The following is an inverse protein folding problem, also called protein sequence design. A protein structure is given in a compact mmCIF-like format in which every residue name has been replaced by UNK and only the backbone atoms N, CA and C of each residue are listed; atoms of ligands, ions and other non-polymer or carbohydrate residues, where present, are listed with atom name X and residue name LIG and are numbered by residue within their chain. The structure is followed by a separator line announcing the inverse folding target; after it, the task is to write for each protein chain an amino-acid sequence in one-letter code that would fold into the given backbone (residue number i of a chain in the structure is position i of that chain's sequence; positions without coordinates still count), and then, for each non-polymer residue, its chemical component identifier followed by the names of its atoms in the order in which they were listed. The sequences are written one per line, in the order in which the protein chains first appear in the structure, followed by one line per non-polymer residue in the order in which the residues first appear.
data_IF_437014130367
#
_entry.id   IF_437014130367
#
_cell.length_a   1.000
_cell.length_b   1.000
_cell.length_c   1.000
_cell.angle_alpha   90.00
_cell.angle_beta   90.00
_cell.angle_gamma   90.00
#
_symmetry.space_group_name_H-M   'P 1'
#
loop_
_entity.id
_entity.type
_entity.pdbx_description
1 polymer ?
#
# COMPACT_ATOMS: atom_id res chain seq x y z
N UNK A 1 -28.06 -45.10 -40.76
CA UNK A 1 -30.07 -45.53 -41.71
C UNK A 1 -30.20 -44.66 -40.62
N UNK A 2 -31.42 -43.90 -40.54
CA UNK A 2 -32.49 -44.04 -41.19
C UNK A 2 -33.42 -43.61 -40.31
N UNK A 3 -33.90 -42.32 -40.77
CA UNK A 3 -35.41 -41.83 -40.59
C UNK A 3 -36.51 -41.59 -39.67
N UNK A 4 -36.58 -40.38 -39.35
CA UNK A 4 -37.14 -39.41 -39.95
C UNK A 4 -38.79 -39.78 -39.56
N UNK A 5 -39.73 -38.24 -39.63
CA UNK A 5 -41.09 -37.81 -39.80
C UNK A 5 -42.17 -38.09 -38.23
N UNK A 6 -42.54 -37.50 -38.44
CA UNK A 6 -43.48 -36.01 -38.56
C UNK A 6 -45.10 -35.52 -37.89
N UNK A 7 -44.76 -34.79 -37.66
CA UNK A 7 -46.24 -33.67 -37.80
C UNK A 7 -47.31 -34.06 -37.06
N UNK A 8 -48.27 -33.25 -36.63
CA UNK A 8 -49.43 -32.74 -36.86
C UNK A 8 -49.99 -32.51 -35.46
N UNK A 9 -50.69 -31.28 -35.56
CA UNK A 9 -52.13 -30.53 -35.38
C UNK A 9 -52.93 -31.47 -34.06
N UNK A 10 -53.75 -30.33 -33.46
CA UNK A 10 -54.94 -30.08 -33.67
C UNK A 10 -55.60 -28.66 -32.58
N UNK A 11 -56.06 -28.07 -33.27
CA UNK A 11 -56.94 -26.87 -32.16
C UNK A 11 -57.94 -27.48 -31.70
N UNK A 12 -58.45 -26.69 -30.36
CA UNK A 12 -59.71 -25.96 -30.21
C UNK A 12 -59.82 -25.45 -29.06
N UNK A 13 -60.21 -24.22 -28.99
CA UNK A 13 -61.22 -23.65 -27.91
C UNK A 13 -62.03 -23.73 -27.08
N UNK A 14 -62.31 -23.33 -26.05
CA UNK A 14 -63.48 -23.03 -25.29
C UNK A 14 -63.24 -21.58 -24.49
N UNK A 15 -64.65 -21.18 -24.86
CA UNK A 15 -64.42 -19.76 -24.20
C UNK A 15 -65.18 -19.50 -22.83
N UNK A 16 -64.49 -18.30 -21.87
CA UNK A 16 -65.73 -17.79 -20.84
C UNK A 16 -65.50 -17.87 -19.53
N UNK A 17 -65.02 -17.17 -18.83
CA UNK A 17 -65.80 -16.46 -17.69
C UNK A 17 -65.24 -14.97 -16.99
N UNK A 18 -65.77 -13.92 -17.10
CA UNK A 18 -65.19 -12.68 -16.81
C UNK A 18 -65.70 -12.76 -15.07
N UNK A 19 -64.69 -12.60 -14.58
CA UNK A 19 -64.65 -11.96 -12.75
C UNK A 19 -64.00 -11.34 -12.30
N UNK A 20 -64.55 -9.35 -12.39
CA UNK A 20 -63.71 -8.60 -12.25
C UNK A 20 -63.28 -8.63 -10.44
N UNK A 21 -62.23 -8.55 -10.22
CA UNK A 21 -61.67 -8.15 -8.96
C UNK A 21 -60.47 -7.21 -9.15
N UNK A 22 -61.01 -5.90 -8.68
CA UNK A 22 -60.29 -4.53 -8.82
C UNK A 22 -59.52 -4.77 -7.48
N UNK A 23 -58.04 -5.50 -7.86
CA UNK A 23 -56.68 -5.55 -6.73
C UNK A 23 -56.21 -4.00 -7.34
N UNK A 24 -56.38 -3.04 -6.39
CA UNK A 24 -55.51 -1.69 -6.21
C UNK A 24 -54.12 -2.03 -5.60
N UNK A 25 -53.63 -1.99 -6.69
CA UNK A 25 -51.76 -2.39 -6.28
C UNK A 25 -51.28 -1.30 -5.84
N UNK A 26 -50.98 -0.61 -4.80
CA UNK A 26 -50.23 0.41 -4.17
C UNK A 26 -48.75 0.64 -5.40
N UNK A 27 -48.70 1.53 -6.18
CA UNK A 27 -48.03 2.28 -6.60
C UNK A 27 -46.48 2.51 -5.53
N UNK A 28 -46.17 1.29 -5.61
CA UNK A 28 -44.25 1.69 -5.38
C UNK A 28 -43.42 2.22 -6.15
N UNK A 29 -43.22 3.39 -5.80
CA UNK A 29 -42.21 4.38 -6.93
C UNK A 29 -40.74 3.37 -6.81
N UNK A 30 -40.53 2.61 -7.24
CA UNK A 30 -39.28 2.44 -7.75
C UNK A 30 -38.37 3.55 -7.58
N UNK A 31 -37.51 4.14 -6.87
CA UNK A 31 -36.04 4.82 -6.91
C UNK A 31 -36.08 4.15 -7.82
N UNK A 32 -35.55 4.63 -9.07
CA UNK A 32 -34.71 4.61 -10.59
C UNK A 32 -33.66 4.60 -9.95
N UNK A 33 -32.67 3.91 -10.29
CA UNK A 33 -31.65 4.02 -10.55
C UNK A 33 -31.05 5.63 -10.81
N UNK A 34 -30.15 6.55 -10.48
CA UNK A 34 -29.65 7.62 -11.21
C UNK A 34 -29.27 7.53 -12.63
N UNK A 35 -30.06 8.47 -13.46
CA UNK A 35 -29.26 8.92 -14.58
C UNK A 35 -28.14 8.94 -14.62
N UNK A 36 -27.36 8.43 -16.27
CA UNK A 36 -25.96 8.97 -15.95
C UNK A 36 -25.99 10.56 -16.42
N UNK A 37 -27.19 10.89 -16.89
CA UNK A 37 -27.22 12.35 -17.28
C UNK A 37 -26.85 13.15 -15.75
N UNK A 38 -27.68 12.33 -14.89
CA UNK A 38 -28.12 13.31 -13.43
C UNK A 38 -25.87 12.79 -12.50
N UNK A 39 -25.73 12.27 -13.13
CA UNK A 39 -24.03 11.48 -12.64
C UNK A 39 -22.71 13.11 -13.26
N UNK A 40 -23.13 13.18 -14.81
CA UNK A 40 -22.46 14.26 -15.47
C UNK A 40 -22.24 15.51 -14.79
N UNK A 41 -23.77 15.86 -14.80
CA UNK A 41 -24.52 17.21 -14.14
C UNK A 41 -23.61 17.80 -12.71
N UNK A 42 -23.62 16.63 -11.84
CA UNK A 42 -23.21 16.62 -10.39
C UNK A 42 -21.51 16.79 -10.73
N UNK A 43 -21.21 15.60 -11.66
CA UNK A 43 -19.64 16.09 -11.48
C UNK A 43 -18.90 17.41 -12.68
N UNK A 44 -19.84 18.39 -13.12
CA UNK A 44 -19.74 19.54 -13.81
C UNK A 44 -19.98 20.67 -12.95
N UNK A 45 -20.70 20.62 -11.59
CA UNK A 45 -21.14 21.77 -10.99
C UNK A 45 -20.01 21.86 -9.97
N UNK A 46 -19.16 20.44 -9.29
CA UNK A 46 -18.31 20.06 -8.49
C UNK A 46 -16.29 20.91 -9.49
N UNK A 47 -16.78 20.77 -10.01
CA UNK A 47 -15.43 21.15 -10.84
C UNK A 47 -15.81 22.52 -11.37
N UNK A 48 -16.82 22.85 -11.52
CA UNK A 48 -17.14 24.86 -11.59
C UNK A 48 -16.76 25.42 -10.51
N UNK A 49 -16.88 24.62 -9.30
CA UNK A 49 -16.43 25.54 -8.09
C UNK A 49 -14.95 26.00 -7.81
N UNK A 50 -13.97 24.51 -8.78
CA UNK A 50 -12.79 25.28 -8.78
C UNK A 50 -12.05 26.09 -10.04
N UNK A 51 -13.19 25.72 -11.12
CA UNK A 51 -12.50 26.79 -12.74
C UNK A 51 -13.81 27.28 -13.18
N UNK A 52 -14.60 27.29 -11.98
CA UNK A 52 -15.75 28.61 -12.94
C UNK A 52 -15.45 29.92 -12.94
N UNK A 53 -16.30 31.30 -13.18
CA UNK A 53 -16.30 32.56 -13.06
C UNK A 53 -16.99 32.57 -11.72
N UNK A 54 -16.63 33.87 -11.25
CA UNK A 54 -17.19 34.13 -9.68
C UNK A 54 -18.45 34.09 -9.86
N UNK A 55 -19.26 33.81 -10.61
CA UNK A 55 -20.87 34.00 -11.20
C UNK A 55 -21.15 32.37 -11.42
N UNK A 56 -20.07 32.10 -11.62
CA UNK A 56 -20.39 30.05 -11.67
C UNK A 56 -20.68 29.50 -10.88
N UNK A 57 -19.02 29.92 -10.59
CA UNK A 57 -18.86 29.19 -8.80
C UNK A 57 -20.31 29.18 -7.70
N UNK A 58 -20.71 30.69 -8.01
CA UNK A 58 -21.60 31.26 -6.84
C UNK A 58 -22.83 30.19 -7.40
N UNK A 59 -23.21 30.18 -8.62
CA UNK A 59 -24.61 29.25 -9.28
C UNK A 59 -23.91 27.45 -8.80
N UNK A 60 -23.06 27.08 -8.61
CA UNK A 60 -22.26 25.95 -8.43
C UNK A 60 -22.56 25.64 -7.27
N UNK A 61 -22.21 26.49 -6.36
CA UNK A 61 -22.30 26.45 -4.86
C UNK A 61 -23.85 26.11 -4.42
N UNK A 62 -24.38 27.31 -5.10
CA UNK A 62 -25.97 27.11 -4.91
C UNK A 62 -26.67 25.98 -5.16
N UNK A 63 -26.01 25.18 -6.58
CA UNK A 63 -26.63 23.89 -6.83
C UNK A 63 -26.15 22.48 -5.95
N UNK A 64 -25.10 22.55 -5.60
CA UNK A 64 -24.49 21.89 -4.35
C UNK A 64 -25.27 21.98 -2.99
N UNK A 65 -25.78 23.26 -2.05
CA UNK A 65 -25.98 23.43 -1.03
C UNK A 65 -27.75 23.08 -1.15
N UNK A 66 -28.44 23.10 -2.43
CA UNK A 66 -30.01 23.01 -3.19
C UNK A 66 -30.36 21.23 -2.50
N UNK A 67 -29.25 20.72 -3.56
CA UNK A 67 -29.06 19.33 -4.13
C UNK A 67 -27.98 18.30 -3.04
N UNK A 68 -27.92 19.11 -1.90
CA UNK A 68 -27.28 18.53 -1.06
C UNK A 68 -27.68 16.90 -0.23
N UNK A 69 -26.86 16.11 -0.75
CA UNK A 69 -26.61 14.70 -0.08
C UNK A 69 -25.32 14.40 0.79
N UNK A 70 -25.40 13.22 1.76
CA UNK A 70 -23.91 12.95 2.15
C UNK A 70 -22.56 12.87 1.62
N UNK A 71 -23.06 11.86 0.59
CA UNK A 71 -22.19 11.99 -0.83
C UNK A 71 -21.12 12.79 -1.06
N UNK A 72 -21.95 14.01 -1.29
CA UNK A 72 -21.27 15.28 -1.77
C UNK A 72 -20.11 15.40 -0.50
N UNK A 73 -20.20 15.21 0.85
CA UNK A 73 -19.01 15.79 1.70
C UNK A 73 -17.46 15.42 1.32
N UNK A 74 -17.24 14.15 0.78
CA UNK A 74 -15.85 14.02 0.49
C UNK A 74 -15.78 14.78 -1.31
N UNK A 75 -16.31 14.59 -2.11
CA UNK A 75 -16.19 15.79 -3.11
C UNK A 75 -15.68 17.34 -2.76
N UNK A 76 -16.82 17.91 -2.11
CA UNK A 76 -16.48 19.33 -1.61
C UNK A 76 -15.41 19.58 -1.00
N UNK A 77 -14.72 18.14 0.02
CA UNK A 77 -13.47 18.28 1.01
C UNK A 77 -12.20 18.57 -0.32
N UNK A 78 -12.74 17.89 -1.26
CA UNK A 78 -11.47 17.76 -2.54
C UNK A 78 -11.24 19.23 -3.35
N UNK A 79 -12.17 19.25 -3.29
CA UNK A 79 -12.71 20.97 -4.14
C UNK A 79 -12.17 22.41 -3.33
N UNK A 80 -12.33 22.21 -1.39
CA UNK A 80 -11.69 22.89 -0.64
C UNK A 80 -10.24 22.79 -0.41
N UNK A 81 -9.54 21.29 -0.76
CA UNK A 81 -8.65 20.99 -0.80
C UNK A 81 -7.62 21.63 -2.18
N UNK A 82 -8.20 21.72 -2.82
CA UNK A 82 -7.66 22.20 -4.19
C UNK A 82 -7.98 23.53 -4.98
N UNK A 83 -8.96 24.07 -3.91
CA UNK A 83 -8.73 25.93 -3.99
C UNK A 83 -8.14 26.46 -3.71
N UNK A 84 -7.77 27.45 -4.69
CA UNK A 84 -6.47 28.46 -4.58
C UNK A 84 -7.26 30.05 -4.86
N UNK A 85 -7.89 30.06 -4.76
CA UNK A 85 -9.13 31.44 -4.49
C UNK A 85 -9.39 31.44 -2.99
N UNK A 86 -8.34 32.45 -2.13
CA UNK A 86 -8.81 32.80 -0.80
C UNK A 86 -10.26 33.28 -0.83
N UNK A 87 -10.60 34.25 -1.49
CA UNK A 87 -11.65 34.92 -1.51
C UNK A 87 -13.14 33.96 -1.68
N UNK A 88 -12.97 32.94 -2.24
CA UNK A 88 -13.77 31.73 -2.23
C UNK A 88 -14.12 30.69 -1.41
N UNK A 89 -12.94 30.73 -0.89
CA UNK A 89 -12.78 29.53 0.40
C UNK A 89 -13.66 29.74 1.54
N UNK A 90 -14.10 30.49 2.11
CA UNK A 90 -14.97 31.04 3.48
C UNK A 90 -16.38 30.23 3.22
N UNK A 91 -16.72 30.64 1.69
CA UNK A 91 -18.15 30.06 1.35
C UNK A 91 -17.87 28.36 1.26
N UNK A 92 -17.15 27.85 1.18
CA UNK A 92 -17.13 26.48 0.81
C UNK A 92 -16.88 25.89 2.45
N UNK A 93 -16.31 26.46 2.84
CA UNK A 93 -16.11 25.90 4.25
C UNK A 93 -17.82 26.41 5.21
N UNK A 94 -18.10 27.72 4.81
CA UNK A 94 -19.46 27.43 5.36
C UNK A 94 -20.51 26.46 4.67
N UNK A 95 -20.30 26.27 3.78
CA UNK A 95 -21.44 25.53 3.12
C UNK A 95 -20.52 23.98 3.68
N UNK A 96 -19.28 23.41 4.38
CA UNK A 96 -19.02 22.05 4.71
C UNK A 96 -19.68 22.18 5.96
N UNK A 97 -19.38 23.05 7.24
CA UNK A 97 -19.78 23.48 8.11
C UNK A 97 -21.16 23.46 8.84
N UNK A 98 -22.07 24.00 7.94
CA UNK A 98 -23.48 24.05 7.84
C UNK A 98 -23.90 22.57 7.46
N UNK A 99 -23.40 21.53 6.80
CA UNK A 99 -24.14 20.43 6.06
C UNK A 99 -23.68 19.09 6.74
N UNK A 100 -22.41 19.52 7.27
CA UNK A 100 -21.66 18.19 8.51
C UNK A 100 -21.78 18.69 9.92
N UNK A 101 -22.77 19.99 10.32
CA UNK A 101 -22.38 20.31 11.67
C UNK A 101 -20.78 20.30 12.60
N UNK A 102 -20.12 20.46 11.71
CA UNK A 102 -18.96 20.39 12.07
C UNK A 102 -18.22 21.76 11.99
N UNK A 103 -17.35 22.70 12.80
CA UNK A 103 -16.11 23.62 12.85
C UNK A 103 -14.98 23.87 12.65
N UNK A 104 -14.58 23.17 11.53
CA UNK A 104 -12.63 22.94 11.44
C UNK A 104 -12.44 23.96 10.41
N UNK A 105 -13.34 25.10 9.99
CA UNK A 105 -12.45 25.84 9.41
C UNK A 105 -12.07 25.70 8.56
N UNK A 106 -10.50 25.83 8.03
CA UNK A 106 -9.70 25.72 6.89
C UNK A 106 -8.72 24.15 7.34
N UNK A 107 -9.00 23.75 8.12
CA UNK A 107 -8.09 22.85 8.70
C UNK A 107 -8.71 21.52 7.63
N UNK A 108 -7.87 20.73 7.13
CA UNK A 108 -7.95 20.20 6.07
C UNK A 108 -7.35 19.13 6.58
N UNK A 109 -6.88 18.60 7.69
CA UNK A 109 -6.45 17.28 8.26
C UNK A 109 -7.56 17.09 9.02
N UNK A 110 -8.22 18.21 9.91
CA UNK A 110 -9.18 17.61 11.25
C UNK A 110 -10.13 17.46 10.17
N UNK A 111 -10.80 17.75 9.28
CA UNK A 111 -12.19 17.61 8.37
C UNK A 111 -11.94 15.96 8.00
N UNK A 112 -10.22 15.51 7.22
CA UNK A 112 -10.22 14.58 6.75
C UNK A 112 -10.26 13.36 7.84
N UNK A 113 -9.46 13.70 9.37
CA UNK A 113 -9.56 12.74 10.48
C UNK A 113 -11.56 12.74 10.62
N UNK A 114 -12.22 13.17 10.67
CA UNK A 114 -13.42 13.32 10.77
C UNK A 114 -14.36 12.75 9.67
N UNK A 115 -14.07 12.67 8.68
CA UNK A 115 -14.64 12.11 7.16
C UNK A 115 -13.82 10.31 7.41
N UNK A 116 -12.60 10.03 8.07
CA UNK A 116 -12.42 8.65 7.82
C UNK A 116 -12.61 8.17 8.89
N UNK A 117 -12.59 8.71 10.00
CA UNK A 117 -13.51 8.05 11.45
C UNK A 117 -15.72 7.83 11.06
N UNK A 118 -15.93 7.93 10.26
CA UNK A 118 -17.23 7.15 10.07
C UNK A 118 -17.56 6.56 8.45
N UNK A 119 -18.26 5.97 8.75
CA UNK A 119 -19.58 5.26 7.24
C UNK A 119 -19.15 5.90 6.26
N UNK A 120 -18.62 5.52 5.30
CA UNK A 120 -17.89 6.41 3.77
C UNK A 120 -20.02 6.40 3.44
N UNK A 121 -19.94 7.41 3.25
CA UNK A 121 -21.26 7.75 2.08
C UNK A 121 -20.56 8.42 0.96
N UNK A 122 -20.71 7.86 0.01
CA UNK A 122 -20.49 8.27 -1.77
C UNK A 122 -21.19 8.10 -2.34
N UNK A 123 -21.68 9.64 -3.28
CA UNK A 123 -22.10 9.88 -4.29
C UNK A 123 -21.85 9.03 -5.40
N UNK A 124 -22.50 8.84 -6.48
CA UNK A 124 -22.46 7.47 -7.36
C UNK A 124 -21.68 8.52 -8.54
N UNK A 125 -21.20 9.41 -8.56
CA UNK A 125 -20.59 10.57 -9.28
C UNK A 125 -19.28 10.55 -8.65
N UNK A 126 -18.72 10.36 -7.98
CA UNK A 126 -17.72 10.56 -6.56
C UNK A 126 -16.23 10.16 -7.68
N UNK A 127 -16.56 8.60 -8.20
CA UNK A 127 -15.28 8.05 -8.83
C UNK A 127 -15.15 9.32 -10.05
N UNK A 128 -15.85 9.22 -10.79
CA UNK A 128 -15.98 10.09 -12.06
C UNK A 128 -15.33 11.73 -11.81
N UNK A 129 -15.92 12.25 -11.09
CA UNK A 129 -15.55 13.43 -10.16
C UNK A 129 -13.99 13.10 -9.90
N UNK A 130 -13.67 12.54 -8.87
CA UNK A 130 -12.29 12.17 -8.89
C UNK A 130 -11.24 11.91 -9.98
N UNK A 131 -11.44 10.67 -10.99
CA UNK A 131 -10.97 11.13 -12.43
C UNK A 131 -10.98 12.38 -13.14
N UNK A 132 -11.82 13.23 -13.10
CA UNK A 132 -11.88 14.96 -13.57
C UNK A 132 -10.92 15.39 -12.91
N UNK A 133 -11.41 15.81 -11.64
CA UNK A 133 -10.39 16.75 -10.68
C UNK A 133 -8.56 16.10 -10.89
N UNK A 134 -8.29 14.71 -10.70
CA UNK A 134 -7.31 14.76 -10.72
C UNK A 134 -6.70 14.42 -12.16
N UNK A 135 -7.33 14.47 -12.90
CA UNK A 135 -7.13 14.73 -14.56
C UNK A 135 -7.02 15.82 -15.11
N UNK A 136 -6.92 17.10 -14.17
CA UNK A 136 -6.26 18.42 -14.23
C UNK A 136 -4.83 18.69 -14.34
N UNK A 137 -4.08 17.29 -13.37
CA UNK A 137 -2.96 17.38 -12.52
C UNK A 137 -2.06 16.73 -13.47
N UNK A 138 -2.46 15.62 -14.12
CA UNK A 138 -1.65 15.14 -14.89
C UNK A 138 -2.66 14.12 -15.94
N UNK A 139 -3.48 14.18 -16.95
CA UNK A 139 -3.92 13.46 -17.69
C UNK A 139 -4.05 11.95 -17.54
N UNK A 140 -3.07 11.36 -17.01
CA UNK A 140 -2.83 9.74 -17.25
C UNK A 140 -4.09 9.68 -15.90
N UNK A 141 -3.73 10.29 -14.42
CA UNK A 141 -5.14 9.84 -13.85
C UNK A 141 -5.96 9.80 -13.72
N UNK A 142 -6.35 10.18 -15.15
CA UNK A 142 -8.13 10.16 -15.19
C UNK A 142 -8.29 8.18 -15.53
N UNK A 143 -7.25 7.85 -16.16
CA UNK A 143 -7.24 5.94 -15.72
C UNK A 143 -7.53 5.09 -14.68
N UNK A 144 -7.19 6.10 -13.80
CA UNK A 144 -7.28 5.14 -12.47
C UNK A 144 -8.20 5.24 -11.93
N UNK A 145 -9.21 6.30 -11.88
CA UNK A 145 -10.58 6.40 -11.58
C UNK A 145 -11.85 6.67 -12.14
N UNK A 146 -12.60 6.40 -11.91
CA UNK A 146 -13.95 6.46 -12.81
C UNK A 146 -15.24 5.24 -12.61
N UNK A 147 -16.44 5.21 -12.71
CA UNK A 147 -17.32 4.72 -12.21
C UNK A 147 -17.37 2.99 -12.39
N UNK A 148 -16.54 2.73 -13.77
CA UNK A 148 -16.13 1.60 -14.35
C UNK A 148 -14.80 0.65 -13.70
N UNK A 149 -14.12 1.71 -12.63
CA UNK A 149 -12.93 1.15 -11.88
C UNK A 149 -13.57 0.78 -10.51
N UNK A 150 -13.44 -1.05 -10.67
CA UNK A 150 -13.39 -1.65 -9.11
C UNK A 150 -12.84 -0.97 -8.63
N UNK A 151 -13.18 -1.02 -6.98
CA UNK A 151 -12.28 -0.46 -5.48
C UNK A 151 -12.62 -1.48 -4.42
N UNK A 152 -11.59 -1.58 -3.55
CA UNK A 152 -11.53 -2.30 -2.92
C UNK A 152 -11.29 -1.84 -1.28
N UNK A 153 -11.04 -0.21 -1.68
CA UNK A 153 -10.65 0.50 -0.66
C UNK A 153 -11.49 2.00 -0.38
N UNK A 154 -11.30 2.57 0.67
CA UNK A 154 -12.43 3.97 0.51
C UNK A 154 -11.30 4.74 -0.94
N UNK A 155 -11.89 5.94 -1.50
CA UNK A 155 -11.50 6.49 -2.53
C UNK A 155 -11.42 7.62 -1.33
N UNK A 156 -11.77 7.82 -0.85
CA UNK A 156 -11.50 9.44 0.09
C UNK A 156 -10.36 9.01 0.80
N UNK A 157 -9.77 7.80 1.01
CA UNK A 157 -8.99 7.92 1.57
C UNK A 157 -7.26 7.61 0.75
N UNK A 158 -7.76 8.21 -1.00
CA UNK A 158 -7.13 8.18 -1.77
C UNK A 158 -6.34 9.59 -2.04
N UNK A 159 -5.29 9.94 -1.68
CA UNK A 159 -4.87 10.67 -1.58
C UNK A 159 -3.68 11.40 -2.79
N UNK A 160 -3.39 12.77 -3.10
CA UNK A 160 -2.66 12.78 -4.22
C UNK A 160 -0.89 13.57 -3.28
N UNK A 161 0.25 12.51 -3.63
CA UNK A 161 1.30 12.81 -2.70
C UNK A 161 2.11 14.08 -3.11
N UNK A 162 1.56 15.06 -4.55
CA UNK A 162 2.52 16.39 -5.07
C UNK A 162 3.11 15.47 -6.28
N UNK A 163 2.80 14.83 -7.05
CA UNK A 163 3.79 14.38 -7.88
C UNK A 163 3.15 13.84 -8.96
N UNK A 164 3.32 14.05 -10.50
CA UNK A 164 3.12 13.37 -11.52
C UNK A 164 3.04 11.45 -11.30
N UNK A 165 2.16 11.03 -12.26
CA UNK A 165 2.54 9.36 -12.52
C UNK A 165 4.18 9.15 -13.34
N UNK A 166 4.80 8.37 -12.21
CA UNK A 166 6.37 8.33 -12.73
C UNK A 166 7.32 10.14 -12.04
N UNK A 167 6.51 10.79 -11.52
CA UNK A 167 7.35 11.75 -11.02
C UNK A 167 8.21 11.75 -10.45
N UNK A 168 8.42 10.66 -9.13
CA UNK A 168 9.06 9.97 -9.09
C UNK A 168 9.76 9.03 -9.93
N UNK A 169 11.03 9.13 -10.76
CA UNK A 169 11.31 8.14 -11.52
C UNK A 169 11.59 6.56 -11.24
N UNK A 170 10.86 5.35 -10.96
CA UNK A 170 11.23 4.25 -10.85
C UNK A 170 12.80 3.89 -11.58
N UNK A 171 13.62 3.53 -11.21
CA UNK A 171 14.74 2.63 -11.36
C UNK A 171 14.17 1.75 -11.95
N UNK A 172 15.00 1.38 -13.55
CA UNK A 172 14.45 0.06 -14.32
C UNK A 172 16.18 -0.49 -15.00
N UNK A 173 16.13 -1.50 -14.13
CA UNK A 173 17.42 -2.25 -14.38
C UNK A 173 18.58 -1.49 -14.16
N UNK A 174 18.73 -0.85 -12.85
CA UNK A 174 19.64 -0.03 -12.59
C UNK A 174 21.52 -0.63 -12.83
N UNK A 175 21.96 -0.13 -13.00
CA UNK A 175 23.40 0.03 -12.99
C UNK A 175 23.56 -0.73 -11.72
N UNK A 176 24.37 -1.69 -11.32
CA UNK A 176 25.44 -2.16 -10.22
C UNK A 176 27.03 -2.59 -10.56
N UNK A 177 27.24 -1.83 -9.37
CA UNK A 177 29.15 -1.58 -9.54
C UNK A 177 29.27 -2.66 -8.46
N UNK A 178 30.76 -3.15 -8.69
CA UNK A 178 30.94 -4.11 -7.72
C UNK A 178 31.09 -3.00 -6.11
N UNK A 179 31.22 -3.76 -4.68
CA UNK A 179 31.39 -3.41 -3.42
C UNK A 179 32.78 -2.61 -3.23
N UNK A 180 33.84 -3.27 -3.82
CA UNK A 180 35.13 -1.74 -3.98
C UNK A 180 34.97 -0.94 -4.54
N UNK A 181 34.22 -0.80 -5.38
CA UNK A 181 33.80 0.44 -6.45
C UNK A 181 33.05 1.63 -5.57
N UNK A 182 32.37 1.13 -4.98
CA UNK A 182 31.24 1.72 -3.84
C UNK A 182 31.94 3.08 -2.91
N UNK A 183 32.86 3.33 -3.10
CA UNK A 183 33.36 4.13 -2.23
C UNK A 183 32.73 5.68 -1.74
N UNK A 184 31.13 5.77 -2.29
CA UNK A 184 30.49 6.82 -2.01
C UNK A 184 29.17 6.47 -0.65
N UNK A 185 29.88 5.20 -0.07
CA UNK A 185 28.96 4.65 1.03
C UNK A 185 29.92 4.55 2.21
N UNK A 186 30.11 4.89 3.29
CA UNK A 186 30.30 4.86 4.45
C UNK A 186 29.63 3.80 5.12
N UNK A 187 30.49 3.10 5.86
CA UNK A 187 29.87 1.72 6.75
C UNK A 187 28.45 2.18 7.28
N UNK A 188 28.44 3.14 8.11
CA UNK A 188 27.18 3.78 8.84
C UNK A 188 25.46 3.36 7.91
N UNK A 189 26.22 3.99 6.48
CA UNK A 189 24.85 3.67 5.35
C UNK A 189 23.79 2.91 5.25
N UNK A 190 22.65 3.40 5.12
CA UNK A 190 21.93 2.33 5.43
C UNK A 190 21.81 1.81 3.73
N UNK A 191 21.50 0.24 3.91
CA UNK A 191 21.54 -0.24 2.78
C UNK A 191 20.26 -1.16 2.66
N UNK A 192 19.60 -1.64 1.65
CA UNK A 192 18.51 -3.10 1.43
C UNK A 192 19.06 -3.47 0.48
N UNK A 193 19.53 -4.73 1.87
CA UNK A 193 20.42 -6.11 1.08
C UNK A 193 19.37 -7.59 0.69
N UNK A 194 19.66 -7.96 -0.53
CA UNK A 194 18.98 -9.16 -0.58
C UNK A 194 19.90 -10.06 -1.59
N UNK A 195 19.55 -11.52 -1.41
CA UNK A 195 20.09 -12.38 -2.36
C UNK A 195 19.34 -13.36 -2.63
N UNK A 196 18.88 -13.83 -3.92
CA UNK A 196 18.09 -14.36 -5.31
C UNK A 196 18.81 -14.83 -5.73
N UNK A 197 18.80 -16.63 -5.76
CA UNK A 197 19.65 -17.64 -6.49
C UNK A 197 20.89 -17.27 -6.53
N UNK A 198 22.07 -17.06 -5.41
CA UNK A 198 23.04 -16.88 -5.36
C UNK A 198 23.62 -15.30 -6.19
N UNK A 199 22.64 -14.23 -6.58
CA UNK A 199 22.90 -12.74 -7.16
C UNK A 199 22.73 -12.29 -5.52
N UNK A 200 23.85 -11.50 -5.38
CA UNK A 200 23.68 -10.70 -4.01
C UNK A 200 23.71 -9.27 -4.45
N UNK A 201 22.31 -8.50 -3.55
CA UNK A 201 22.60 -6.69 -4.11
C UNK A 201 22.36 -5.89 -2.93
N UNK A 202 22.68 -4.77 -3.26
CA UNK A 202 22.70 -3.74 -2.12
C UNK A 202 22.36 -2.43 -2.76
N UNK A 203 20.91 -2.41 -2.27
CA UNK A 203 20.22 -0.96 -2.71
C UNK A 203 20.38 0.34 -1.80
N UNK A 204 21.15 1.12 -1.99
CA UNK A 204 20.99 1.90 -0.76
C UNK A 204 19.88 3.20 -0.50
N UNK A 205 19.56 3.04 0.33
CA UNK A 205 18.27 3.99 1.03
C UNK A 205 19.27 5.67 0.57
N UNK A 206 19.88 5.86 0.56
CA UNK A 206 20.28 7.35 -0.37
C UNK A 206 19.69 7.75 -1.47
N UNK A 207 19.87 6.36 -2.57
CA UNK A 207 19.60 6.42 -3.54
C UNK A 207 17.90 6.60 -3.58
N UNK A 208 17.37 5.38 -3.20
CA UNK A 208 15.79 4.91 -3.34
C UNK A 208 15.48 5.81 -2.14
N UNK A 209 15.54 6.96 -1.64
CA UNK A 209 14.92 8.15 -0.83
C UNK A 209 14.80 8.86 -2.47
N UNK A 210 14.90 9.17 -3.01
CA UNK A 210 14.87 10.16 -4.18
C UNK A 210 14.26 9.44 -5.98
N UNK A 211 14.40 7.39 -5.68
CA UNK A 211 13.40 6.79 -6.50
C UNK A 211 12.40 6.20 -5.54
N UNK A 212 12.27 5.95 -4.88
CA UNK A 212 10.87 5.07 -3.97
C UNK A 212 10.81 3.77 -4.96
N UNK A 213 11.51 3.08 -5.83
CA UNK A 213 11.15 1.75 -6.62
C UNK A 213 11.97 1.70 -7.43
N UNK A 214 12.33 0.29 -7.33
CA UNK A 214 13.50 -0.03 -8.67
C UNK A 214 13.03 -1.42 -9.49
N UNK A 215 12.73 -1.67 -10.32
CA UNK A 215 12.61 -2.86 -11.35
C UNK A 215 13.87 -3.51 -11.93
N UNK A 216 13.93 -4.82 -11.66
CA UNK A 216 15.08 -5.53 -11.65
C UNK A 216 15.01 -7.09 -12.06
N UNK A 217 15.99 -7.43 -12.44
CA UNK A 217 15.97 -9.21 -12.33
C UNK A 217 17.33 -9.63 -11.94
N UNK A 218 16.78 -9.56 -10.75
CA UNK A 218 18.16 -10.71 -9.53
C UNK A 218 17.64 -12.01 -9.29
N UNK A 219 18.72 -12.44 -9.85
CA UNK A 219 19.28 -13.82 -9.98
C UNK A 219 17.89 -14.76 -11.09
N UNK A 220 17.64 -13.83 -11.94
CA UNK A 220 17.05 -14.81 -12.64
C UNK A 220 15.42 -14.51 -12.39
N UNK A 221 14.97 -13.59 -11.79
CA UNK A 221 13.28 -13.37 -11.12
C UNK A 221 13.30 -12.51 -11.56
N UNK A 222 11.97 -11.62 -11.84
CA UNK A 222 12.02 -10.52 -12.00
C UNK A 222 11.40 -9.90 -10.57
N UNK A 223 11.71 -8.95 -10.56
CA UNK A 223 11.36 -7.96 -9.04
C UNK A 223 11.18 -6.92 -8.90
N UNK A 224 9.97 -6.35 -8.13
CA UNK A 224 9.61 -5.00 -7.77
C UNK A 224 10.31 -4.65 -6.16
N UNK A 225 11.33 -3.75 -6.01
CA UNK A 225 11.91 -3.31 -4.70
C UNK A 225 10.86 -1.69 -4.80
N UNK A 226 10.12 -1.72 -3.31
CA UNK A 226 9.15 -0.70 -3.37
C UNK A 226 9.73 0.25 -1.98
N UNK A 227 10.40 1.20 -2.23
CA UNK A 227 10.64 2.14 -0.68
C UNK A 227 9.39 3.39 -0.55
N UNK A 228 8.78 2.93 0.47
CA UNK A 228 7.67 4.33 0.94
C UNK A 228 8.61 4.73 2.19
N UNK A 229 9.30 5.80 1.33
CA UNK A 229 10.25 6.79 2.62
C UNK A 229 9.04 7.46 3.36
N UNK A 230 8.01 7.63 3.43
CA UNK A 230 6.76 8.02 4.28
C UNK A 230 6.89 7.45 5.54
N UNK A 231 6.64 5.36 5.32
CA UNK A 231 6.59 4.71 6.19
C UNK A 231 7.67 4.06 6.85
N UNK A 232 9.06 4.67 5.71
CA UNK A 232 10.42 3.25 6.39
C UNK A 232 10.58 2.34 6.23
N UNK A 233 9.40 1.98 4.46
CA UNK A 233 9.27 0.62 4.55
C UNK A 233 10.01 0.19 3.20
N UNK A 234 10.79 -0.68 3.25
CA UNK A 234 11.23 -1.40 2.00
C UNK A 234 10.61 -2.89 1.85
N UNK A 235 9.59 -2.99 0.54
CA UNK A 235 9.25 -4.37 0.26
C UNK A 235 9.64 -5.17 -1.16
N UNK A 236 10.29 -6.02 -1.15
CA UNK A 236 10.10 -6.75 -2.27
C UNK A 236 9.35 -7.41 -2.56
N UNK A 237 9.04 -7.67 -4.07
CA UNK A 237 8.39 -8.81 -4.44
C UNK A 237 8.56 -8.88 -6.01
N UNK A 238 8.05 -10.29 -6.17
CA UNK A 238 8.29 -11.09 -7.33
C UNK A 238 7.21 -10.44 -8.45
N UNK A 239 7.29 -9.74 -9.14
CA UNK A 239 6.62 -9.40 -10.32
C UNK A 239 5.90 -10.08 -11.37
N UNK A 240 6.19 -11.73 -11.41
CA UNK A 240 5.63 -12.83 -12.11
C UNK A 240 5.11 -13.77 -11.41
N UNK A 241 3.42 -13.55 -11.62
CA UNK A 241 2.40 -13.97 -11.09
C UNK A 241 1.62 -15.52 -11.99
N UNK A 242 1.42 -16.61 -11.79
CA UNK A 242 0.72 -17.28 -12.86
C UNK A 242 1.00 -17.14 -14.54
N UNK A 243 2.48 -16.93 -14.23
CA UNK A 243 2.82 -16.85 -15.71
C UNK A 243 2.97 -15.60 -16.60
N UNK A 244 2.31 -14.62 -15.78
CA UNK A 244 2.03 -13.03 -15.95
C UNK A 244 3.04 -12.31 -15.21
N UNK A 245 3.68 -11.10 -16.07
CA UNK A 245 4.36 -10.24 -15.62
C UNK A 245 3.72 -9.02 -15.45
N UNK A 246 3.41 -8.29 -14.21
CA UNK A 246 2.96 -6.87 -13.76
C UNK A 246 4.40 -5.82 -13.48
N UNK A 247 4.33 -5.12 -15.09
CA UNK A 247 5.29 -4.10 -15.11
C UNK A 247 5.00 -2.72 -14.15
N UNK A 248 5.54 -2.36 -13.31
CA UNK A 248 4.88 -1.79 -11.79
C UNK A 248 5.68 -0.60 -11.98
N UNK A 249 5.10 0.86 -11.88
CA UNK A 249 5.13 2.04 -11.61
C UNK A 249 4.89 3.25 -10.63
N UNK A 250 5.31 4.03 -10.26
CA UNK A 250 5.26 5.29 -9.14
C UNK A 250 3.94 5.88 -9.38
N UNK A 251 2.29 5.38 -8.89
CA UNK A 251 1.37 6.27 -9.17
C UNK A 251 0.88 7.79 -8.86
N UNK A 252 1.67 8.52 -7.96
CA UNK A 252 2.01 9.72 -7.66
C UNK A 252 0.71 9.53 -6.12
N UNK A 253 0.08 8.60 -5.97
CA UNK A 253 -1.33 9.31 -5.11
C UNK A 253 -0.80 7.97 -3.40
N UNK A 254 -1.12 7.93 -2.45
CA UNK A 254 -0.83 7.41 -1.35
C UNK A 254 -2.41 7.12 -0.51
N UNK A 255 -2.41 5.55 -0.31
CA UNK A 255 -3.37 5.49 0.62
C UNK A 255 -3.31 5.31 2.07
N UNK A 256 -3.94 6.43 2.79
CA UNK A 256 -3.63 5.97 4.38
C UNK A 256 -1.74 6.05 4.53
N UNK A 257 -1.20 7.17 3.86
CA UNK A 257 -0.04 7.45 3.83
C UNK A 257 0.65 6.58 3.38
N UNK A 258 0.55 5.55 2.81
CA UNK A 258 1.39 4.59 2.31
C UNK A 258 1.18 4.64 0.47
N UNK A 259 2.13 4.57 -0.11
CA UNK A 259 2.18 4.42 -1.40
C UNK A 259 1.55 3.54 -2.09
N UNK A 260 0.97 4.08 -3.38
CA UNK A 260 0.13 3.39 -4.11
C UNK A 260 1.68 2.89 -5.34
N UNK A 261 1.50 2.17 -5.93
CA UNK A 261 1.66 1.57 -7.37
C UNK A 261 0.70 1.41 -7.86
N UNK A 262 0.99 1.69 -9.60
CA UNK A 262 0.28 1.41 -10.81
C UNK A 262 0.63 0.26 -11.72
N UNK A 263 -0.14 -0.55 -12.68
CA UNK A 263 0.40 -1.43 -13.50
C UNK A 263 0.03 -0.87 -14.43
N UNK A 264 1.33 -0.88 -15.58
CA UNK A 264 1.15 -0.11 -16.70
C UNK A 264 0.76 -0.58 -17.93
N UNK A 265 0.18 -2.01 -17.73
CA UNK A 265 -0.82 -2.27 -18.67
C UNK A 265 -2.62 -1.91 -18.50
N UNK A 266 -2.93 -1.96 -17.14
CA UNK A 266 -4.07 -1.86 -16.56
C UNK A 266 -4.36 -0.63 -16.07
N UNK A 267 -3.17 -0.18 -15.65
CA UNK A 267 -3.26 1.29 -14.67
C UNK A 267 -4.36 1.16 -13.54
N UNK A 268 -4.58 -0.38 -12.95
CA UNK A 268 -4.82 -0.64 -11.71
C UNK A 268 -4.05 -0.14 -10.58
N UNK A 269 -4.62 0.41 -9.66
CA UNK A 269 -3.42 0.79 -8.19
C UNK A 269 -3.41 -0.09 -7.08
N UNK A 270 -1.90 -0.37 -7.19
CA UNK A 270 -1.72 -1.13 -6.35
C UNK A 270 -1.17 -1.04 -4.60
N UNK A 271 -1.88 -2.04 -3.65
CA UNK A 271 -1.80 -1.48 -1.99
C UNK A 271 -0.43 -1.96 -1.55
N UNK A 272 1.11 -1.04 -1.19
CA UNK A 272 2.48 -1.65 -1.47
C UNK A 272 2.38 -2.53 -0.14
N UNK A 273 2.01 -2.20 1.54
CA UNK A 273 2.17 -3.40 1.87
C UNK A 273 1.16 -4.42 2.01
N UNK A 274 -0.20 -4.57 0.98
CA UNK A 274 -0.17 -5.72 0.55
C UNK A 274 -0.24 -6.48 -0.39
N UNK A 275 0.59 -5.68 -1.49
CA UNK A 275 0.73 -6.46 -2.69
C UNK A 275 -0.65 -6.85 -3.55
N UNK A 276 -1.89 -6.17 -3.42
CA UNK A 276 -2.52 -6.30 -4.02
C UNK A 276 -3.27 -5.02 -4.83
N UNK A 277 -3.78 -5.05 -6.19
CA UNK A 277 -4.28 -4.11 -6.49
C UNK A 277 -5.79 -3.94 -5.94
N UNK A 278 -5.97 -2.41 -5.64
CA UNK A 278 -7.18 -2.08 -4.78
C UNK A 278 -7.90 -1.02 -5.48
N UNK A 279 -7.72 -0.40 -6.99
CA UNK A 279 -8.11 0.63 -7.58
C UNK A 279 -8.22 -0.34 -9.39
N UNK A 280 -9.07 -0.36 -9.61
CA UNK A 280 -9.11 -0.63 -11.48
C UNK A 280 -9.17 -2.19 -11.95
N UNK A 281 -8.97 -2.94 -13.57
CA UNK A 281 -9.53 -3.85 -13.62
C UNK A 281 -9.14 -5.33 -12.79
N UNK A 282 -8.08 -5.29 -12.02
CA UNK A 282 -7.55 -6.04 -11.40
C UNK A 282 -8.08 -6.23 -9.93
N UNK A 283 -8.59 -5.93 -9.66
CA UNK A 283 -9.12 -5.56 -8.10
C UNK A 283 -10.09 -6.76 -7.85
N UNK A 284 -10.54 -7.52 -8.77
CA UNK A 284 -11.22 -9.04 -8.42
C UNK A 284 -10.59 -10.22 -8.86
N UNK A 285 -8.71 -9.69 -8.93
CA UNK A 285 -8.59 -11.06 -10.12
C UNK A 285 -7.71 -12.10 -9.05
N UNK A 286 -7.72 -11.63 -7.64
CA UNK A 286 -7.07 -12.58 -6.38
C UNK A 286 -6.04 -12.53 -6.53
N UNK A 287 -4.88 -11.63 -7.27
CA UNK A 287 -3.68 -11.56 -7.20
C UNK A 287 -2.73 -11.10 -6.35
N UNK A 288 -2.04 -11.36 -6.01
CA UNK A 288 -1.42 -11.32 -4.49
C UNK A 288 0.26 -11.22 -5.41
N UNK A 289 0.73 -10.45 -5.07
CA UNK A 289 2.49 -10.77 -5.54
C UNK A 289 3.13 -11.37 -4.27
N UNK A 290 3.87 -12.23 -4.99
CA UNK A 290 4.86 -13.07 -3.53
C UNK A 290 5.66 -12.26 -3.32
N UNK A 291 6.08 -12.10 -1.50
CA UNK A 291 7.01 -11.30 -0.96
C UNK A 291 8.26 -11.98 -1.04
N UNK A 292 9.16 -11.62 -1.08
CA UNK A 292 10.45 -11.50 -1.46
C UNK A 292 11.26 -11.12 -0.04
N UNK A 293 12.40 -11.81 0.22
CA UNK A 293 12.97 -11.82 1.67
C UNK A 293 14.00 -10.24 1.21
N UNK A 294 14.27 -9.27 2.33
CA UNK A 294 14.54 -7.75 2.09
C UNK A 294 15.66 -7.57 3.38
N UNK A 295 16.68 -7.34 3.55
CA UNK A 295 17.31 -6.81 4.86
C UNK A 295 17.38 -5.53 4.61
N UNK A 296 17.01 -4.69 5.68
CA UNK A 296 17.90 -3.06 6.04
C UNK A 296 18.45 -3.60 7.19
N UNK A 297 19.83 -3.03 6.76
CA UNK A 297 21.13 -3.04 7.86
C UNK A 297 22.17 -2.01 7.03
N UNK A 298 22.90 -1.72 7.76
CA UNK A 298 24.25 -0.75 7.65
C UNK A 298 25.07 -1.41 6.39
N UNK A 299 25.94 -1.09 5.29
CA UNK A 299 26.97 -1.00 4.45
C UNK A 299 27.77 -1.95 4.99
N UNK A 300 28.33 -1.55 6.24
CA UNK A 300 29.61 -1.81 6.90
C UNK A 300 29.34 -3.50 7.18
N UNK A 301 28.12 -3.45 7.53
CA UNK A 301 27.69 -5.28 8.49
C UNK A 301 27.44 -5.98 6.67
N UNK A 302 26.28 -5.25 5.61
CA UNK A 302 25.87 -5.95 4.67
C UNK A 302 27.58 -6.89 3.55
N UNK A 303 28.54 -5.91 3.63
CA UNK A 303 29.76 -6.03 3.03
C UNK A 303 30.44 -7.18 3.39
N UNK A 304 30.57 -7.04 4.46
CA UNK A 304 31.55 -7.89 5.59
C UNK A 304 31.16 -9.05 5.36
N UNK A 305 29.63 -9.64 5.28
CA UNK A 305 29.30 -10.40 5.51
C UNK A 305 28.64 -10.99 3.56
N UNK A 306 28.68 -10.59 2.95
CA UNK A 306 28.82 -10.64 1.02
C UNK A 306 29.66 -9.72 0.96
N UNK A 307 30.76 -10.16 0.72
CA UNK A 307 32.10 -9.13 0.24
C UNK A 307 31.98 -9.06 -1.65
N UNK A 308 31.40 -10.39 -2.54
CA UNK A 308 30.89 -9.89 -3.52
C UNK A 308 29.77 -9.61 -4.40
N UNK A 309 28.89 -8.99 -3.21
CA UNK A 309 27.52 -8.13 -3.34
C UNK A 309 27.64 -6.99 -4.51
N UNK A 310 27.16 -6.98 -5.00
CA UNK A 310 26.90 -5.86 -6.28
C UNK A 310 26.13 -4.50 -5.68
N UNK A 311 26.28 -3.34 -5.68
CA UNK A 311 25.56 -2.07 -4.98
C UNK A 311 25.11 -1.69 -6.32
N UNK A 312 23.91 -0.76 -6.13
CA UNK A 312 23.52 0.55 -7.27
C UNK A 312 24.21 1.09 -7.60
N UNK A 313 24.57 1.87 -8.61
CA UNK A 313 25.79 2.63 -8.94
C UNK A 313 24.68 4.17 -8.97
N UNK A 314 25.69 5.32 -8.59
CA UNK A 314 25.20 6.79 -8.63
C UNK A 314 24.70 6.73 -9.85
N UNK A 315 24.93 6.71 -10.95
CA UNK A 315 25.22 6.24 -12.44
C UNK A 315 23.04 6.28 -12.96
N UNK A 316 22.90 6.51 -12.17
CA UNK A 316 21.17 6.58 -12.26
C UNK A 316 19.99 7.09 -13.43
N UNK A 317 21.25 7.96 -14.06
CA UNK A 317 20.16 8.86 -14.98
C UNK A 317 19.67 9.86 -14.68
N UNK A 318 19.50 10.63 -13.52
CA UNK A 318 18.96 11.51 -13.20
C UNK A 318 19.74 12.24 -12.43
N UNK A 319 19.71 13.59 -12.27
CA UNK A 319 20.19 14.64 -11.74
C UNK A 319 19.84 14.44 -10.01
N UNK A 320 20.14 14.33 -9.02
CA UNK A 320 19.71 14.16 -7.79
C UNK A 320 21.44 14.54 -6.43
N UNK A 321 20.79 15.14 -5.77
CA UNK A 321 21.50 15.19 -4.31
C UNK A 321 21.49 13.72 -3.50
N UNK A 322 22.60 12.49 -3.96
CA UNK A 322 22.77 11.69 -3.17
C UNK A 322 23.61 11.37 -1.70
N UNK A 323 23.85 12.74 -1.35
CA UNK A 323 24.30 12.48 -0.50
C UNK A 323 23.30 11.73 0.98
N UNK A 324 24.62 11.30 1.50
CA UNK A 324 23.20 10.36 2.70
C UNK A 324 22.24 11.73 3.54
N UNK A 325 20.64 11.43 3.82
CA UNK A 325 20.25 12.52 4.61
C UNK A 325 19.96 13.69 4.30
N UNK A 326 19.94 13.40 2.48
CA UNK A 326 19.62 14.71 1.63
C UNK A 326 17.98 14.95 1.00
N UNK A 327 17.70 13.37 1.40
CA UNK A 327 16.39 13.42 1.16
C UNK A 327 15.36 13.24 2.15
N UNK A 328 14.42 13.61 2.57
CA UNK A 328 13.34 13.40 3.47
C UNK A 328 14.13 13.77 5.36
N UNK A 329 15.52 14.74 5.10
CA UNK A 329 15.98 14.73 6.62
C UNK A 329 15.26 15.39 7.61
N UNK A 330 14.58 16.43 7.28
CA UNK A 330 13.54 17.21 7.87
C UNK A 330 12.51 16.39 8.47
N UNK A 331 12.02 15.40 7.93
CA UNK A 331 10.72 14.70 7.95
C UNK A 331 11.14 13.28 8.84
N UNK A 332 12.27 12.46 8.73
CA UNK A 332 12.84 11.83 9.90
C UNK A 332 13.15 12.49 10.70
N UNK A 333 13.67 13.82 11.15
CA UNK A 333 14.33 14.21 12.41
C UNK A 333 12.87 14.05 13.22
N UNK A 334 11.88 14.35 13.00
CA UNK A 334 10.17 14.23 13.93
C UNK A 334 9.85 12.98 14.14
N UNK A 335 8.41 13.11 14.97
CA UNK A 335 7.84 12.35 14.54
C UNK A 335 6.49 12.36 14.41
N UNK A 336 6.49 13.84 13.60
CA UNK A 336 5.54 14.26 12.74
C UNK A 336 5.02 13.45 11.57
N UNK A 337 3.96 13.33 10.92
CA UNK A 337 3.51 12.94 9.85
C UNK A 337 3.59 13.80 9.03
N UNK A 338 3.79 13.78 7.20
CA UNK A 338 3.22 14.15 6.28
C UNK A 338 1.94 14.19 5.18
N UNK A 339 1.61 13.29 6.00
CA UNK A 339 0.08 12.88 5.37
C UNK A 339 -0.34 12.23 6.65
N UNK A 340 -1.76 12.56 6.37
CA UNK A 340 -2.57 12.16 7.95
C UNK A 340 -3.00 10.58 7.75
N UNK A 341 -3.48 10.02 8.48
CA UNK A 341 -4.00 8.42 8.75
C UNK A 341 -5.37 8.14 9.38
N UNK A 342 -6.12 7.34 8.95
CA UNK A 342 -7.69 7.56 9.75
C UNK A 342 -7.28 7.06 11.59
N UNK A 343 -6.50 6.61 11.71
CA UNK A 343 -6.37 6.41 13.18
C UNK A 343 -4.92 6.28 13.63
N UNK A 344 -4.40 6.35 14.71
CA UNK A 344 -3.10 5.88 14.89
C UNK A 344 -2.84 5.53 16.43
N UNK A 345 -2.21 4.63 16.28
CA UNK A 345 -1.90 3.89 17.42
C UNK A 345 -0.61 4.45 18.91
N UNK A 346 -0.90 4.36 19.67
CA UNK A 346 -0.01 4.81 20.76
C UNK A 346 1.11 4.11 21.45
N UNK A 347 0.62 2.73 21.49
CA UNK A 347 1.76 2.38 22.03
C UNK A 347 2.65 2.26 21.85
N UNK A 348 3.47 2.71 20.53
CA UNK A 348 4.54 3.49 19.71
C UNK A 348 4.52 4.35 19.18
N UNK A 349 5.54 5.41 19.08
CA UNK A 349 5.92 6.43 18.32
C UNK A 349 5.58 6.40 17.31
N UNK A 350 4.84 7.08 16.64
CA UNK A 350 4.76 6.74 14.92
C UNK A 350 5.69 6.27 14.02
N UNK A 351 6.66 6.88 14.19
CA UNK A 351 8.31 6.79 13.42
C UNK A 351 9.21 5.53 14.66
N UNK A 352 8.79 4.93 15.20
CA UNK A 352 9.35 3.70 15.44
C UNK A 352 9.06 2.53 14.92
N UNK A 353 10.41 2.16 14.56
CA UNK A 353 10.41 0.93 13.79
C UNK A 353 10.01 -0.18 14.10
N UNK A 354 9.79 -1.18 13.36
CA UNK A 354 8.96 -2.18 13.55
C UNK A 354 9.37 -3.59 12.67
N UNK A 355 9.69 -4.98 12.81
CA UNK A 355 9.53 -5.49 11.68
C UNK A 355 8.11 -6.39 11.46
N UNK A 356 7.70 -5.74 10.30
CA UNK A 356 6.61 -6.57 9.99
C UNK A 356 6.55 -7.83 9.39
N UNK A 357 5.82 -8.54 9.50
CA UNK A 357 5.55 -9.95 9.03
C UNK A 357 4.23 -10.43 8.79
N UNK A 358 3.77 -10.82 7.48
CA UNK A 358 2.32 -11.12 7.50
C UNK A 358 2.62 -12.75 6.23
N UNK A 359 2.42 -13.86 6.58
CA UNK A 359 2.15 -15.10 6.25
C UNK A 359 0.95 -15.58 5.44
N UNK A 360 1.51 -15.57 3.80
CA UNK A 360 0.10 -15.79 3.09
C UNK A 360 -0.61 -16.82 3.80
N UNK A 361 -0.12 -18.08 4.61
CA UNK A 361 -0.94 -18.98 5.32
C UNK A 361 -2.03 -18.31 5.77
N UNK A 362 -1.43 -17.34 6.85
CA UNK A 362 -2.09 -16.74 7.85
C UNK A 362 -2.64 -15.05 7.59
N UNK A 363 -2.95 -14.50 6.29
CA UNK A 363 -3.42 -13.48 6.06
C UNK A 363 -3.98 -12.20 7.01
N UNK A 364 -4.75 -12.81 7.96
CA UNK A 364 -5.26 -11.83 9.20
C UNK A 364 -4.96 -12.11 10.38
N UNK A 365 -3.48 -12.41 10.31
CA UNK A 365 -2.85 -12.30 11.60
C UNK A 365 -1.08 -11.37 11.49
N UNK A 366 -1.67 -10.08 11.04
CA UNK A 366 -0.36 -9.28 10.70
C UNK A 366 0.55 -9.83 12.37
N UNK A 367 1.44 -10.09 12.23
CA UNK A 367 2.34 -9.18 13.68
C UNK A 367 3.73 -8.01 13.46
N UNK A 368 3.79 -7.18 14.45
CA UNK A 368 4.31 -6.35 14.59
C UNK A 368 5.80 -6.70 15.76
N UNK A 369 6.85 -6.73 15.27
CA UNK A 369 8.24 -6.61 16.63
C UNK A 369 8.90 -5.61 16.52
N UNK A 370 8.58 -4.17 17.62
CA UNK A 370 9.45 -3.10 17.41
C UNK A 370 11.15 -3.96 17.45
N UNK A 371 11.69 -2.66 16.94
CA UNK A 371 12.94 -3.62 16.67
C UNK A 371 13.98 -3.32 17.57
N UNK A 372 13.53 -2.13 18.85
CA UNK A 372 14.66 -2.36 19.99
C UNK A 372 13.75 -3.09 21.17
N UNK A 373 13.28 -3.77 20.75
CA UNK A 373 12.92 -5.31 21.60
C UNK A 373 13.77 -6.31 20.86
N UNK A 374 13.95 -6.36 19.55
CA UNK A 374 14.71 -7.25 18.61
C UNK A 374 16.02 -6.93 19.09
N UNK A 375 16.36 -5.68 19.36
CA UNK A 375 17.55 -5.78 19.70
C UNK A 375 18.28 -6.23 21.06
N UNK A 376 17.17 -6.35 21.87
CA UNK A 376 17.59 -6.86 23.25
C UNK A 376 17.21 -8.59 23.24
N UNK A 377 16.78 -8.94 21.93
CA UNK A 377 16.30 -10.12 22.05
C UNK A 377 16.92 -10.86 20.64
N UNK A 378 18.56 -11.31 20.45
CA UNK A 378 18.41 -11.38 19.39
C UNK A 378 18.26 -12.60 18.35
N UNK A 379 18.23 -13.48 18.98
CA UNK A 379 17.39 -14.75 19.03
C UNK A 379 15.79 -14.72 19.59
N UNK A 380 14.94 -14.51 18.79
CA UNK A 380 13.72 -14.25 19.41
C UNK A 380 12.42 -14.98 18.75
N UNK A 381 12.47 -16.01 19.53
CA UNK A 381 10.96 -17.23 18.71
C UNK A 381 9.46 -16.93 19.06
N UNK A 382 8.88 -17.19 18.09
CA UNK A 382 7.47 -16.72 18.01
C UNK A 382 6.46 -17.80 17.26
N UNK A 383 4.92 -17.93 16.51
CA UNK A 383 4.33 -18.29 16.00
C UNK A 383 3.24 -17.08 15.55
N UNK A 384 2.73 -17.81 14.57
CA UNK A 384 1.58 -17.26 14.05
C UNK A 384 0.76 -18.20 13.10
N UNK A 385 0.00 -18.66 14.15
CA UNK A 385 -1.19 -19.95 13.64
C UNK A 385 -0.29 -21.12 14.59
N UNK A 386 -0.23 -21.71 12.80
CA UNK A 386 0.90 -22.77 13.48
C UNK A 386 2.53 -22.81 12.69
N UNK A 387 2.39 -21.99 11.83
CA UNK A 387 4.02 -21.48 11.81
C UNK A 387 5.02 -20.94 12.59
N UNK A 388 5.80 -21.72 13.42
CA UNK A 388 6.74 -21.05 14.23
C UNK A 388 7.73 -20.58 13.30
N UNK A 389 8.56 -19.80 14.27
CA UNK A 389 9.89 -19.07 13.27
C UNK A 389 10.42 -18.54 14.36
N UNK A 390 12.11 -18.03 13.79
CA UNK A 390 13.20 -17.55 14.93
C UNK A 390 13.16 -16.49 13.98
N UNK A 391 13.48 -15.21 14.92
CA UNK A 391 14.26 -13.84 14.35
C UNK A 391 15.40 -14.05 15.03
N UNK A 392 16.21 -13.82 13.50
CA UNK A 392 17.93 -13.45 14.77
C UNK A 392 18.49 -11.77 14.12
N UNK A 393 18.61 -11.31 15.21
CA UNK A 393 18.80 -9.94 15.03
C UNK A 393 20.50 -9.74 15.08
N UNK A 394 21.20 -9.22 14.25
CA UNK A 394 22.62 -8.96 13.92
C UNK A 394 23.19 -7.50 14.77
N UNK A 395 24.33 -7.69 14.95
CA UNK A 395 24.57 -6.35 15.31
C UNK A 395 24.32 -4.72 14.76
N UNK A 396 24.04 -4.86 13.69
CA UNK A 396 24.02 -3.62 12.95
C UNK A 396 21.87 -3.49 13.34
N UNK A 397 21.51 -4.30 13.99
CA UNK A 397 19.77 -4.19 14.20
C UNK A 397 19.24 -5.00 12.84
N UNK A 398 19.80 -5.67 11.51
CA UNK A 398 18.88 -6.18 11.20
C UNK A 398 18.69 -7.39 11.29
N UNK A 399 17.19 -7.76 10.76
CA UNK A 399 16.76 -8.89 11.24
C UNK A 399 15.95 -9.96 10.06
N UNK A 400 16.60 -11.16 9.96
CA UNK A 400 16.37 -12.14 9.66
C UNK A 400 15.41 -13.35 10.42
N UNK A 401 14.25 -13.71 9.49
CA UNK A 401 13.03 -14.44 10.00
C UNK A 401 13.06 -15.94 9.24
N UNK A 402 13.25 -17.08 10.27
CA UNK A 402 13.45 -18.13 9.71
C UNK A 402 12.49 -19.24 9.62
N UNK A 403 11.74 -20.47 9.37
CA UNK A 403 11.11 -21.25 10.19
C UNK A 403 11.92 -22.14 10.87
N UNK A 404 11.13 -21.94 12.46
CA UNK A 404 11.95 -23.08 13.30
C UNK A 404 11.18 -24.78 13.64
N UNK A 405 10.16 -24.38 13.30
CA UNK A 405 9.44 -25.73 13.05
C UNK A 405 9.62 -26.03 14.66
N UNK A 406 10.02 -27.39 15.06
CA UNK A 406 9.63 -27.67 16.82
C UNK A 406 11.05 -27.45 17.23
N UNK A 407 11.72 -26.56 16.63
CA UNK A 407 13.56 -26.56 16.97
C UNK A 407 13.38 -25.55 17.69
N UNK A 408 14.04 -24.96 18.90
CA UNK A 408 14.55 -23.92 19.34
C UNK A 408 15.94 -23.28 19.65
N UNK A 409 16.11 -22.03 18.70
CA UNK A 409 18.15 -21.82 18.79
C UNK A 409 17.87 -20.97 20.34
N UNK A 410 19.19 -21.53 20.63
CA UNK A 410 19.43 -20.31 22.28
C UNK A 410 20.44 -20.05 21.93
N UNK A 411 21.39 -19.67 20.91
CA UNK A 411 22.27 -19.48 20.56
C UNK A 411 22.65 -18.94 19.31
N UNK A 412 23.56 -17.31 19.16
CA UNK A 412 23.84 -16.94 17.73
C UNK A 412 25.27 -16.19 18.07
N UNK A 413 26.06 -16.86 17.28
CA UNK A 413 27.50 -16.09 17.07
C UNK A 413 27.28 -14.50 16.26
N UNK A 414 26.41 -14.23 16.22
CA UNK A 414 26.56 -12.79 15.85
C UNK A 414 26.95 -12.79 14.50
N UNK A 415 27.28 -14.10 13.49
CA UNK A 415 27.77 -14.07 12.29
C UNK A 415 27.30 -14.48 11.46
N UNK A 416 27.57 -16.31 11.10
CA UNK A 416 27.30 -17.16 10.42
C UNK A 416 26.14 -18.36 11.21
N UNK A 417 26.45 -18.80 12.49
CA UNK A 417 25.99 -20.08 13.29
C UNK A 417 25.10 -19.71 14.22
N UNK A 418 24.15 -20.65 14.12
CA UNK A 418 23.23 -20.45 15.53
C UNK A 418 23.01 -21.85 15.64
N UNK A 419 23.21 -22.21 17.26
CA UNK A 419 23.00 -23.34 18.25
C UNK A 419 21.57 -23.72 18.56
N UNK A 420 20.80 -24.67 18.30
CA UNK A 420 19.80 -25.57 18.71
C UNK A 420 20.41 -25.67 20.54
N UNK A 421 18.66 -26.22 20.93
CA UNK A 421 19.03 -26.48 22.36
C UNK A 421 19.78 -27.92 22.85
N UNK A 422 19.91 -28.82 21.66
CA UNK A 422 20.17 -29.89 21.36
C UNK A 422 22.22 -29.56 21.42
N UNK A 423 22.86 -28.56 20.96
CA UNK A 423 24.40 -28.15 21.18
C UNK A 423 24.26 -28.39 19.29
N UNK A 424 23.06 -28.62 18.12
CA UNK A 424 23.54 -28.48 16.82
C UNK A 424 23.43 -27.35 16.55
N UNK A 425 25.05 -27.27 15.07
CA UNK A 425 25.40 -26.06 14.99
C UNK A 425 24.38 -25.99 13.24
N UNK A 426 23.93 -24.87 13.01
CA UNK A 426 23.29 -24.25 12.25
C UNK A 426 23.65 -23.19 11.44
N UNK A 427 24.41 -23.16 10.25
CA UNK A 427 24.88 -22.13 9.00
C UNK A 427 23.23 -21.32 8.70
N UNK A 428 23.52 -20.35 9.30
CA UNK A 428 22.89 -19.30 7.95
C UNK A 428 23.17 -18.20 7.35
N UNK A 429 22.13 -18.39 6.10
CA UNK A 429 22.59 -17.62 4.96
C UNK A 429 21.56 -16.66 4.79
N UNK A 430 21.27 -16.00 3.64
CA UNK A 430 20.33 -14.84 3.22
C UNK A 430 19.15 -16.10 2.49
N UNK A 431 18.96 -17.29 2.40
CA UNK A 431 18.27 -17.82 2.22
C UNK A 431 17.76 -19.02 3.28
N UNK A 432 18.41 -19.87 3.96
CA UNK A 432 17.86 -20.71 4.70
C UNK A 432 19.19 -21.14 6.06
N UNK A 433 18.18 -21.30 6.83
CA UNK A 433 19.25 -21.75 7.88
C UNK A 433 19.81 -23.74 7.59
N UNK A 434 20.82 -24.10 7.31
CA UNK A 434 21.25 -25.20 7.06
C UNK A 434 22.32 -26.39 8.04
N UNK A 435 21.85 -27.25 8.56
CA UNK A 435 22.58 -28.24 9.51
C UNK A 435 23.38 -28.81 8.96
N UNK A 436 24.60 -29.71 9.36
CA UNK A 436 25.71 -30.15 8.18
C UNK A 436 25.34 -31.56 7.76
N UNK A 437 23.75 -32.26 8.73
CA UNK A 437 23.47 -33.27 7.88
C UNK A 437 22.28 -33.25 6.83
N UNK A 438 22.41 -31.84 6.31
CA UNK A 438 21.49 -31.74 5.09
C UNK A 438 20.29 -31.12 5.25
N UNK A 439 19.60 -30.90 6.80
CA UNK A 439 18.46 -30.25 7.11
C UNK A 439 18.60 -28.84 6.70
N UNK A 440 17.34 -28.11 6.15
CA UNK A 440 17.02 -27.25 5.74
C UNK A 440 15.58 -26.74 6.67
N UNK A 441 15.95 -25.11 7.12
CA UNK A 441 14.76 -24.07 7.28
C UNK A 441 14.96 -22.90 6.08
N UNK A 442 13.42 -23.11 5.62
CA UNK A 442 13.56 -21.92 5.10
C UNK A 442 13.40 -20.46 5.22
N UNK A 443 14.06 -19.26 4.67
CA UNK A 443 13.74 -17.90 5.53
C UNK A 443 12.37 -17.61 4.85
N UNK A 444 11.65 -17.02 5.44
CA UNK A 444 10.62 -16.24 5.92
C UNK A 444 10.77 -15.05 5.58
N UNK A 445 9.68 -14.12 4.26
CA UNK A 445 9.77 -12.88 4.49
C UNK A 445 9.22 -12.09 5.40
N UNK A 446 9.92 -10.88 5.84
CA UNK A 446 9.87 -10.28 6.13
C UNK A 446 10.35 -8.35 6.44
N UNK A 447 9.43 -7.20 6.83
CA UNK A 447 10.61 -6.02 6.39
C UNK A 447 10.34 -5.42 7.16
N UNK A 448 11.19 -4.37 7.62
CA UNK A 448 11.18 -3.04 8.85
C UNK A 448 9.85 -2.24 7.93
N UNK A 449 9.20 -1.53 8.81
CA UNK A 449 8.14 0.01 8.75
C UNK A 449 8.08 0.87 10.20
N UNK A 450 7.87 1.84 9.99
CA UNK A 450 7.20 2.21 10.58
C UNK A 450 6.20 2.32 11.23
N UNK A 451 6.49 1.94 12.79
CA UNK A 451 4.81 2.10 13.19
C UNK A 451 3.29 2.52 12.91
N UNK A 452 3.51 3.70 12.39
CA UNK A 452 2.45 4.17 11.99
C UNK A 452 1.68 3.72 10.74
N UNK A 453 2.47 3.39 9.93
CA UNK A 453 2.88 3.02 8.46
C UNK A 453 1.74 1.93 8.14
N UNK A 454 2.46 0.75 9.15
CA UNK A 454 1.88 -0.71 9.41
C UNK A 454 0.64 -0.76 10.07
N UNK A 455 0.60 0.46 11.48
CA UNK A 455 -0.69 0.07 12.25
C UNK A 455 -2.09 0.51 10.80
N UNK A 456 -1.55 1.69 10.00
CA UNK A 456 -2.95 1.90 9.35
C UNK A 456 -3.16 0.81 8.17
N UNK A 457 -2.03 -0.07 7.61
CA UNK A 457 -2.25 -1.11 6.95
C UNK A 457 -2.75 -2.46 7.57
N UNK A 458 -2.37 -2.44 8.57
CA UNK A 458 -2.99 -3.62 9.55
C UNK A 458 -3.23 -3.48 11.41
N UNK A 459 -4.53 -2.74 11.15
CA UNK A 459 -4.88 -1.94 12.82
C UNK A 459 -5.39 -2.91 13.57
N UNK A 460 -5.54 -4.19 13.37
CA UNK A 460 -5.77 -5.83 13.94
C UNK A 460 -4.23 -6.06 14.10
N UNK A 461 -3.32 -5.71 13.96
CA UNK A 461 -2.01 -6.49 14.06
C UNK A 461 -1.57 -6.83 15.28
N UNK A 462 -1.10 -8.00 16.28
CA UNK A 462 -0.65 -8.32 17.26
C UNK A 462 1.09 -7.68 17.60
N UNK A 463 1.13 -6.89 18.82
CA UNK A 463 2.50 -6.07 18.78
C UNK A 463 3.34 -6.52 19.97
N UNK A 464 3.96 -7.00 19.85
CA UNK A 464 5.33 -7.44 20.46
C UNK A 464 6.60 -5.78 20.74
N UNK A 465 6.42 -5.52 21.72
CA UNK A 465 7.62 -4.52 22.09
C UNK A 465 7.66 -4.48 23.70
N UNK A 466 8.38 -3.68 24.09
CA UNK A 466 9.27 -3.72 25.81
C UNK A 466 8.02 -3.35 26.96
N UNK A 467 7.13 -2.99 26.44
CA UNK A 467 5.88 -2.22 27.33
C UNK A 467 4.79 -3.83 27.39
N UNK A 468 5.20 -4.87 27.72
CA UNK A 468 4.24 -5.74 27.41
C UNK A 468 5.01 -6.67 28.30
N UNK A 469 4.12 -7.05 29.11
CA UNK A 469 4.84 -7.83 30.63
C UNK A 469 4.99 -9.37 29.88
N UNK A 470 6.40 -9.71 29.60
CA UNK A 470 6.60 -10.76 29.35
C UNK A 470 5.89 -11.83 30.15
N UNK A 471 4.87 -12.58 29.87
CA UNK A 471 4.37 -13.86 29.99
C UNK A 471 5.48 -14.84 30.12
N UNK A 472 6.01 -15.40 30.80
CA UNK A 472 6.86 -16.36 30.78
C UNK A 472 6.18 -17.36 30.28
N UNK A 473 6.69 -17.90 28.98
CA UNK A 473 6.55 -19.13 28.00
C UNK A 473 6.23 -20.30 28.56
N UNK A 474 4.79 -20.58 28.54
CA UNK A 474 4.15 -21.88 29.07
C UNK A 474 4.21 -22.75 27.66
#
# INVERSE_FOLDING_TARGET
AARARGLNRMRRNFLTLLLLCSFVLPFSQALGAPREEDGAEVVGEFLLLLLGSPEGRQQALEFVDTQWQPGFTPMLLEVLTFNRDPAFAPSLVALLEKKSGQSFGFNIEQWQQWLWNREPVFDPAYPEFKSALYGLLDERFENYFGSQRATSIRLDEVVWGGVKQDGIPPLRQPDMISAAQADYLADSDIVFGLEINGDVRAYPRRILGWHEMFVDDVGGVPVVGVYCTLCGTMILYQTRVAGQEHELGTSGFLYRSNKLMYDRATQSLWNTLWGKPVVGPLVDSDIVLPRLSVVTTNWGEWRRRHPETRVLSLATGAVRDYREGAAYRDYYATDALMFQVPGLDTRLRNKAEVLGLVFPQYPDQPLAIAADYLAQHTVYHDQVGELRFVVVTDTSGANRVYEARDLRFVTWDGAATLLDEDGNAWQLTEAQLRRGDGQVLHRLPAHRAFWFGWYSAYSHTRLVYLGDAVTPDR
#
